data_IF_134461439669
#
_entry.id   IF_134461439669
#
_cell.length_a   1.000
_cell.length_b   1.000
_cell.length_c   1.000
_cell.angle_alpha   90.00
_cell.angle_beta   90.00
_cell.angle_gamma   90.00
#
_symmetry.space_group_name_H-M   'P 1'
#
loop_
_entity.id
_entity.type
_entity.pdbx_description
1 polymer ?
#
# COMPACT_ATOMS: atom_id res chain seq x y z
N UNK A 1 -17.89 -8.29 -2.36
CA UNK A 1 -17.84 -7.59 -1.12
C UNK A 1 -16.19 -7.98 -0.36
N UNK A 2 -16.05 -6.96 0.36
CA UNK A 2 -14.96 -6.97 1.31
C UNK A 2 -14.83 -7.65 2.70
N UNK A 3 -14.57 -8.26 3.65
CA UNK A 3 -14.37 -8.52 4.97
C UNK A 3 -12.90 -8.80 5.51
N UNK A 4 -12.86 -8.34 6.89
CA UNK A 4 -11.78 -8.47 7.08
C UNK A 4 -12.05 -9.48 8.89
N UNK A 5 -11.07 -9.51 9.51
CA UNK A 5 -10.91 -9.91 10.69
C UNK A 5 -9.47 -10.28 11.34
N UNK A 6 -9.38 -9.29 12.14
CA UNK A 6 -7.84 -8.80 13.33
C UNK A 6 -8.01 -9.49 14.49
N UNK A 7 -6.92 -10.26 14.12
CA UNK A 7 -6.88 -11.30 15.91
C UNK A 7 -5.50 -11.31 16.27
N UNK A 8 -5.33 -10.18 16.52
CA UNK A 8 -3.53 -9.58 17.65
C UNK A 8 -3.88 -9.57 18.55
N UNK A 9 -2.78 -9.17 19.56
CA UNK A 9 -2.63 -9.18 20.93
C UNK A 9 -1.83 -7.66 21.12
N UNK A 10 -0.87 -7.34 20.09
CA UNK A 10 -0.03 -6.76 20.29
C UNK A 10 -0.13 -6.04 18.94
N UNK A 11 -0.78 -4.23 19.27
CA UNK A 11 -1.25 -3.46 17.95
C UNK A 11 -0.17 -3.33 17.68
N UNK A 12 1.44 -2.68 18.09
CA UNK A 12 2.57 -1.96 17.87
C UNK A 12 3.29 -2.73 17.24
N UNK A 13 3.93 -2.21 16.13
CA UNK A 13 5.03 -3.51 15.98
C UNK A 13 5.82 -2.52 15.21
N UNK A 14 7.31 -2.93 14.93
CA UNK A 14 8.66 -2.19 14.41
C UNK A 14 8.82 -3.47 12.83
N UNK A 15 8.64 -2.16 12.07
CA UNK A 15 8.48 -2.75 10.30
C UNK A 15 9.09 -1.64 10.25
N UNK A 16 8.98 -2.19 8.54
CA UNK A 16 9.18 -1.75 7.34
C UNK A 16 8.03 -1.20 6.39
N UNK A 17 7.42 -0.33 6.97
CA UNK A 17 5.93 0.19 6.63
C UNK A 17 5.86 -0.06 5.20
N UNK A 18 6.91 0.56 4.36
CA UNK A 18 6.85 1.42 3.21
C UNK A 18 6.76 -0.86 2.25
N UNK A 19 7.64 -1.44 2.45
CA UNK A 19 7.88 -3.06 1.90
C UNK A 19 6.52 -3.78 2.30
N UNK A 20 6.41 -3.46 3.75
CA UNK A 20 4.45 -4.18 4.25
C UNK A 20 3.46 -4.01 3.06
N UNK A 21 3.27 -2.09 2.81
CA UNK A 21 2.65 -1.35 2.57
C UNK A 21 2.42 -2.44 1.01
N UNK A 22 3.54 -2.29 0.08
CA UNK A 22 3.75 -2.51 -1.11
C UNK A 22 3.24 -4.19 -1.21
N UNK A 23 3.23 -5.08 -0.40
CA UNK A 23 3.56 -6.42 -0.02
C UNK A 23 1.88 -6.30 -0.33
N UNK A 24 0.75 -5.73 0.72
CA UNK A 24 -0.31 -6.08 0.81
C UNK A 24 -0.77 -5.26 -0.62
N UNK A 25 -0.66 -4.23 -0.98
CA UNK A 25 -1.14 -3.11 -1.81
C UNK A 25 -0.97 -4.33 -2.98
N UNK A 26 0.19 -4.68 -3.44
CA UNK A 26 0.05 -5.88 -4.75
C UNK A 26 -0.62 -7.38 -4.73
N UNK A 27 -0.99 -7.69 -3.56
CA UNK A 27 -1.78 -8.55 -3.24
C UNK A 27 -3.17 -8.68 -3.73
N UNK A 28 -3.71 -7.30 -2.70
CA UNK A 28 -5.41 -7.03 -2.34
C UNK A 28 -5.31 -6.58 -3.91
N UNK A 29 -4.74 -5.55 -4.54
CA UNK A 29 -5.28 -5.45 -6.21
C UNK A 29 -5.24 -6.39 -7.29
N UNK A 30 -4.58 -7.40 -6.51
CA UNK A 30 -4.30 -9.01 -7.51
C UNK A 30 -5.78 -8.97 -6.62
N UNK A 31 -6.94 -9.56 -5.71
CA UNK A 31 -7.55 -10.10 -5.34
C UNK A 31 -8.87 -9.49 -5.66
N UNK A 32 -8.69 -8.05 -5.61
CA UNK A 32 -9.97 -7.66 -6.37
C UNK A 32 -9.70 -7.26 -7.68
N UNK A 33 -8.51 -7.21 -8.65
CA UNK A 33 -9.10 -7.23 -9.80
C UNK A 33 -9.52 -8.36 -10.58
N UNK A 34 -9.08 -9.76 -9.96
CA UNK A 34 -9.27 -10.78 -10.72
C UNK A 34 -10.68 -11.62 -10.43
N UNK A 35 -11.23 -10.94 -9.02
CA UNK A 35 -12.58 -11.41 -8.51
C UNK A 35 -13.76 -11.21 -9.04
N UNK A 36 -14.53 -11.73 -9.85
CA UNK A 36 -15.54 -10.68 -10.41
C UNK A 36 -16.75 -10.12 -9.88
N UNK A 37 -17.41 -9.24 -10.26
CA UNK A 37 -18.58 -8.76 -9.54
C UNK A 37 -19.64 -10.04 -9.13
N UNK A 38 -19.72 -9.66 -7.50
CA UNK A 38 -20.62 -10.74 -7.07
C UNK A 38 -19.89 -11.31 -6.01
N UNK A 39 -18.41 -11.01 -6.14
CA UNK A 39 -17.56 -12.58 -5.20
C UNK A 39 -16.87 -11.45 -4.33
N UNK A 40 -16.32 -11.95 -3.39
CA UNK A 40 -15.75 -11.52 -2.00
C UNK A 40 -14.18 -11.68 -1.73
N UNK A 41 -13.49 -10.49 -1.08
CA UNK A 41 -12.12 -10.60 -0.57
C UNK A 41 -12.36 -10.65 0.65
N UNK A 42 -11.28 -11.82 1.27
CA UNK A 42 -11.43 -11.93 2.94
C UNK A 42 -10.10 -11.70 3.37
N UNK A 43 -9.90 -10.89 4.28
CA UNK A 43 -8.79 -10.83 4.78
C UNK A 43 -8.42 -11.20 6.19
N UNK A 44 -7.34 -11.90 6.73
CA UNK A 44 -7.80 -12.07 8.14
C UNK A 44 -6.12 -11.92 8.75
N UNK A 45 -6.37 -11.32 9.84
CA UNK A 45 -4.50 -11.44 10.16
C UNK A 45 -4.70 -12.19 11.68
N UNK A 46 -3.73 -12.85 11.82
CA UNK A 46 -3.67 -13.61 13.15
C UNK A 46 -2.20 -13.09 13.72
N UNK A 47 -2.03 -13.28 15.10
CA UNK A 47 -0.88 -12.79 15.27
C UNK A 47 -0.75 -14.65 16.05
N UNK A 48 0.81 -15.35 15.92
CA UNK A 48 1.14 -17.06 16.08
C UNK A 48 2.07 -16.53 17.32
N UNK A 49 2.20 -17.27 18.51
CA UNK A 49 3.39 -17.12 18.98
C UNK A 49 5.06 -17.30 18.80
N UNK A 50 5.36 -16.57 18.96
CA UNK A 50 6.51 -16.47 18.97
C UNK A 50 7.72 -17.04 20.18
N UNK A 51 8.58 -17.54 20.12
CA UNK A 51 9.41 -18.39 21.08
C UNK A 51 10.44 -16.92 20.89
N UNK A 52 10.58 -16.13 20.84
CA UNK A 52 11.57 -15.38 20.84
C UNK A 52 11.53 -13.95 21.67
N UNK A 53 11.22 -13.83 22.60
CA UNK A 53 11.28 -13.04 23.54
C UNK A 53 10.87 -11.17 22.84
N UNK A 54 9.99 -10.32 23.02
CA UNK A 54 9.98 -9.39 22.43
C UNK A 54 9.77 -9.34 20.70
N UNK A 55 9.37 -10.21 20.34
CA UNK A 55 9.24 -10.78 19.09
C UNK A 55 8.20 -11.48 18.85
N UNK A 56 6.79 -10.64 17.79
CA UNK A 56 5.66 -11.90 17.31
C UNK A 56 5.49 -12.02 15.74
N UNK A 57 4.49 -13.32 15.52
CA UNK A 57 4.76 -13.42 14.17
C UNK A 57 3.36 -13.05 13.81
N UNK A 58 3.41 -12.52 12.92
CA UNK A 58 2.12 -12.12 12.34
C UNK A 58 1.66 -12.57 10.65
N UNK A 59 0.63 -13.75 10.83
CA UNK A 59 -0.09 -14.45 9.27
C UNK A 59 -0.97 -13.80 8.79
N UNK A 60 -0.82 -13.23 7.80
CA UNK A 60 -1.70 -12.46 7.23
C UNK A 60 -2.59 -13.20 5.89
N UNK A 61 -3.56 -13.89 5.68
CA UNK A 61 -4.36 -14.91 4.65
C UNK A 61 -5.28 -13.40 3.61
N UNK A 62 -4.94 -13.40 2.69
CA UNK A 62 -6.27 -12.63 1.39
C UNK A 62 -6.34 -13.59 0.74
N UNK A 63 -7.84 -14.27 1.30
CA UNK A 63 -8.71 -14.76 0.48
C UNK A 63 -9.72 -14.61 -0.93
N UNK A 64 -9.73 -14.60 -2.08
CA UNK A 64 -10.74 -14.15 -3.23
C UNK A 64 -11.59 -15.42 -3.52
N UNK A 65 -12.56 -15.12 -4.07
CA UNK A 65 -13.22 -15.80 -4.96
C UNK A 65 -13.58 -15.82 -6.02
N UNK A 66 -11.93 -15.07 -6.42
CA UNK A 66 -11.95 -15.10 -8.04
C UNK A 66 -11.92 -16.17 -8.61
N UNK A 67 -11.12 -16.10 -10.14
CA UNK A 67 -10.89 -17.40 -11.54
C UNK A 67 -10.03 -18.59 -10.57
N UNK A 68 -9.57 -18.47 -9.85
CA UNK A 68 -8.42 -18.99 -9.44
C UNK A 68 -7.44 -19.27 -10.34
N UNK A 69 -6.18 -19.83 -10.77
CA UNK A 69 -4.95 -20.09 -11.14
C UNK A 69 -4.66 -21.54 -11.38
N UNK A 70 -3.92 -21.84 -12.07
CA UNK A 70 -3.75 -23.53 -12.85
C UNK A 70 -2.84 -23.68 -11.97
N UNK A 71 -2.52 -25.28 -11.90
CA UNK A 71 -1.56 -25.68 -10.79
C UNK A 71 -0.10 -25.28 -11.39
N UNK A 72 0.53 -25.27 -12.66
CA UNK A 72 1.35 -24.82 -13.92
C UNK A 72 1.77 -23.32 -13.18
N UNK A 73 0.63 -22.59 -13.20
CA UNK A 73 0.63 -21.00 -12.77
C UNK A 73 1.14 -20.89 -11.69
N UNK A 74 0.58 -21.50 -10.54
CA UNK A 74 1.25 -21.50 -9.65
C UNK A 74 2.58 -21.11 -9.05
N UNK A 75 3.14 -22.39 -9.87
CA UNK A 75 4.26 -22.38 -9.13
C UNK A 75 5.32 -21.50 -9.67
N UNK A 76 5.02 -20.73 -10.91
CA UNK A 76 5.73 -19.66 -11.31
C UNK A 76 5.09 -18.48 -11.17
N UNK A 77 4.05 -18.18 -10.33
CA UNK A 77 3.32 -16.84 -9.86
C UNK A 77 4.36 -15.88 -9.17
N UNK A 78 5.34 -15.90 -8.75
CA UNK A 78 6.27 -15.30 -8.35
C UNK A 78 7.75 -14.88 -9.30
N UNK A 79 7.69 -15.35 -10.38
CA UNK A 79 8.89 -15.22 -11.38
C UNK A 79 8.58 -13.86 -12.09
N UNK A 80 9.22 -12.82 -12.24
CA UNK A 80 9.28 -11.79 -13.01
C UNK A 80 8.58 -11.87 -14.46
N UNK A 81 7.66 -11.02 -14.55
CA UNK A 81 7.06 -11.11 -16.26
C UNK A 81 5.88 -12.02 -16.47
N UNK A 82 6.06 -13.05 -15.41
CA UNK A 82 5.32 -14.17 -15.66
C UNK A 82 3.50 -13.89 -15.61
N UNK A 83 2.74 -14.03 -16.48
CA UNK A 83 1.34 -13.85 -16.74
C UNK A 83 0.87 -15.35 -17.07
N UNK A 84 -0.66 -15.77 -16.49
CA UNK A 84 -1.28 -16.96 -16.94
C UNK A 84 -2.17 -16.52 -18.26
N UNK A 85 -2.20 -17.11 -18.99
CA UNK A 85 -2.51 -16.72 -20.48
C UNK A 85 -3.84 -17.38 -20.57
N UNK A 86 -4.64 -17.00 -20.03
CA UNK A 86 -6.12 -17.03 -20.24
C UNK A 86 -6.73 -16.22 -21.06
N UNK A 87 -7.37 -16.91 -22.29
CA UNK A 87 -7.74 -16.02 -23.74
C UNK A 87 -8.84 -15.32 -23.14
N UNK A 88 -9.65 -15.80 -22.46
CA UNK A 88 -11.07 -14.48 -21.86
C UNK A 88 -10.72 -13.60 -21.33
N UNK A 89 -9.30 -13.20 -20.67
CA UNK A 89 -9.14 -12.13 -20.08
C UNK A 89 -7.87 -11.65 -20.60
N UNK A 90 -7.74 -11.13 -21.87
CA UNK A 90 -7.23 -10.74 -22.45
C UNK A 90 -6.79 -8.92 -22.23
N UNK A 91 -8.11 -8.21 -21.67
CA UNK A 91 -8.16 -7.30 -21.44
C UNK A 91 -7.85 -6.51 -19.95
N UNK A 92 -7.07 -7.40 -19.10
CA UNK A 92 -6.64 -7.26 -17.63
C UNK A 92 -5.56 -6.40 -17.61
N UNK A 93 -4.90 -5.70 -18.12
CA UNK A 93 -3.77 -5.15 -17.98
C UNK A 93 -2.86 -5.14 -16.56
N UNK A 94 -1.41 -5.42 -17.01
CA UNK A 94 -0.25 -5.61 -15.69
C UNK A 94 1.05 -5.70 -15.86
N UNK A 95 1.83 -5.27 -15.48
CA UNK A 95 3.24 -5.94 -16.01
C UNK A 95 4.01 -7.17 -15.53
N UNK A 96 3.60 -7.67 -14.56
CA UNK A 96 3.59 -9.07 -14.81
C UNK A 96 4.80 -9.40 -13.21
N UNK A 97 4.74 -8.02 -12.57
CA UNK A 97 6.07 -7.92 -11.65
C UNK A 97 5.60 -7.51 -9.96
N UNK A 98 4.54 -7.34 -9.96
CA UNK A 98 3.78 -7.69 -8.60
C UNK A 98 3.48 -8.63 -7.64
N UNK A 99 3.74 -9.69 -7.91
CA UNK A 99 4.36 -11.08 -7.46
C UNK A 99 5.49 -10.87 -6.85
N UNK A 100 6.73 -10.91 -8.21
CA UNK A 100 7.71 -10.94 -8.08
C UNK A 100 8.56 -9.96 -7.02
N UNK A 101 7.68 -8.61 -7.09
CA UNK A 101 8.33 -7.45 -5.62
C UNK A 101 7.65 -8.07 -4.55
N UNK A 102 6.61 -8.49 -4.31
CA UNK A 102 6.13 -9.37 -2.83
C UNK A 102 7.01 -10.41 -2.76
N UNK A 103 7.55 -11.14 -3.23
CA UNK A 103 8.22 -11.94 -3.27
C UNK A 103 9.59 -11.76 -2.33
N UNK A 104 10.40 -10.94 -3.11
CA UNK A 104 11.37 -10.25 -2.80
C UNK A 104 11.00 -9.50 -1.67
N UNK A 105 10.11 -8.68 -0.99
CA UNK A 105 10.14 -8.10 0.20
C UNK A 105 9.56 -8.75 1.28
N UNK A 106 9.16 -10.05 0.95
CA UNK A 106 8.90 -10.68 2.38
C UNK A 106 10.24 -11.47 2.55
N UNK A 107 10.98 -12.46 1.32
CA UNK A 107 12.28 -12.42 1.52
C UNK A 107 13.12 -11.45 2.55
N UNK A 108 13.18 -10.00 2.07
CA UNK A 108 13.67 -9.04 2.85
C UNK A 108 13.84 -8.95 4.19
N UNK A 109 12.14 -9.67 4.04
CA UNK A 109 12.17 -8.86 5.65
C UNK A 109 11.82 -10.58 6.56
N UNK A 110 12.67 -11.26 5.74
CA UNK A 110 12.67 -12.99 6.59
C UNK A 110 11.12 -13.76 6.42
N UNK A 111 10.60 -13.00 6.19
CA UNK A 111 9.13 -13.79 6.33
C UNK A 111 9.19 -15.20 5.01
N UNK A 112 7.90 -15.14 4.80
CA UNK A 112 7.33 -16.85 3.95
C UNK A 112 6.31 -16.32 3.25
N UNK A 113 5.54 -16.52 1.96
CA UNK A 113 4.95 -16.45 1.47
C UNK A 113 4.72 -17.72 0.40
N UNK A 114 2.86 -18.22 0.81
CA UNK A 114 2.30 -19.05 0.08
C UNK A 114 1.35 -18.84 -0.74
N UNK A 115 0.96 -19.92 -1.95
CA UNK A 115 -0.57 -19.23 -2.50
C UNK A 115 -1.18 -20.80 -2.30
N UNK A 116 -2.02 -20.67 -2.53
CA UNK A 116 -3.36 -21.97 -2.92
C UNK A 116 -4.53 -21.26 -3.59
N UNK A 117 -4.53 -21.90 -5.03
CA UNK A 117 -5.38 -21.79 -5.23
C UNK A 117 -6.05 -22.74 -6.42
N UNK A 118 -7.35 -22.74 -6.77
CA UNK A 118 -8.08 -23.33 -7.92
C UNK A 118 -9.01 -22.57 -8.71
N UNK A 119 -8.99 -22.97 -10.17
CA UNK A 119 -9.45 -22.28 -11.40
C UNK A 119 -10.73 -22.51 -11.02
N UNK A 120 -11.48 -21.30 -10.95
CA UNK A 120 -13.23 -21.30 -10.46
C UNK A 120 -13.55 -21.05 -9.45
N UNK A 121 -12.40 -21.33 -8.09
CA UNK A 121 -12.81 -21.08 -6.81
C UNK A 121 -12.04 -19.89 -6.19
N UNK A 122 -11.09 -19.24 -7.03
CA UNK A 122 -10.18 -18.21 -6.28
C UNK A 122 -8.69 -18.75 -5.47
N UNK A 123 -8.25 -17.54 -4.92
CA UNK A 123 -6.69 -17.81 -4.66
C UNK A 123 -7.20 -17.61 -3.02
N UNK A 124 -5.70 -18.20 -2.27
CA UNK A 124 -6.14 -17.77 -0.98
C UNK A 124 -3.91 -17.25 -1.01
N UNK A 125 -3.64 -16.00 -0.66
CA UNK A 125 -2.69 -15.90 -0.37
C UNK A 125 -1.98 -15.92 1.45
N UNK A 126 -1.12 -16.29 1.32
CA UNK A 126 -0.75 -16.68 3.05
C UNK A 126 0.82 -15.80 3.33
N UNK A 127 0.92 -15.01 4.05
CA UNK A 127 2.25 -13.90 4.18
C UNK A 127 2.43 -14.10 5.43
N UNK A 128 3.58 -14.70 5.89
CA UNK A 128 4.17 -15.08 7.37
C UNK A 128 5.24 -13.84 7.70
N UNK A 129 4.80 -13.17 8.46
CA UNK A 129 6.33 -12.01 9.07
C UNK A 129 6.49 -11.91 10.36
N UNK A 130 7.84 -12.03 10.65
CA UNK A 130 8.01 -12.17 12.61
C UNK A 130 8.54 -10.18 12.59
N UNK A 131 8.29 -9.63 13.81
CA UNK A 131 7.91 -8.49 13.74
C UNK A 131 8.95 -8.11 15.14
N UNK A 132 9.32 -7.29 14.90
CA UNK A 132 9.57 -6.78 17.01
C UNK A 132 8.42 -6.02 17.28
N UNK A 133 7.92 -6.40 18.66
CA UNK A 133 6.71 -5.65 19.65
C UNK A 133 7.66 -4.23 19.86
N UNK A 134 6.70 -3.49 19.95
CA UNK A 134 6.67 -1.99 19.94
C UNK A 134 6.75 -1.92 21.66
N UNK A 135 7.83 -1.60 22.54
CA UNK A 135 7.90 -0.80 23.43
C UNK A 135 6.62 0.42 23.69
N UNK A 136 5.99 0.57 24.50
CA UNK A 136 5.36 1.44 25.31
C UNK A 136 5.72 2.78 25.10
N UNK A 137 7.26 2.85 25.04
CA UNK A 137 7.75 3.82 25.32
C UNK A 137 8.59 4.53 24.09
N UNK A 138 8.35 3.73 23.09
CA UNK A 138 8.70 3.80 21.68
C UNK A 138 7.36 5.29 21.13
N UNK A 139 6.38 4.81 21.70
CA UNK A 139 5.31 5.79 20.94
C UNK A 139 4.85 7.14 21.81
N UNK A 140 5.47 7.55 22.47
CA UNK A 140 4.73 8.17 23.22
C UNK A 140 6.18 9.65 23.28
N UNK A 141 7.15 9.50 23.04
CA UNK A 141 7.55 10.73 22.92
C UNK A 141 8.35 10.89 21.40
N UNK A 142 8.95 9.94 20.63
CA UNK A 142 8.76 10.23 19.41
C UNK A 142 7.86 10.70 18.03
N UNK A 143 6.87 9.95 18.23
CA UNK A 143 5.55 10.03 16.89
C UNK A 143 4.48 11.69 17.74
N UNK A 144 4.76 11.87 18.99
CA UNK A 144 4.30 13.49 19.17
C UNK A 144 5.40 14.30 18.84
N UNK A 145 6.40 14.31 18.94
CA UNK A 145 7.20 15.49 18.55
C UNK A 145 7.59 15.60 17.38
N UNK A 146 8.01 14.56 16.67
CA UNK A 146 7.92 14.58 15.09
C UNK A 146 6.53 15.13 14.53
N UNK A 147 5.83 14.76 14.99
CA UNK A 147 4.14 14.99 14.11
C UNK A 147 3.80 17.19 14.38
N UNK A 148 4.77 17.29 15.73
CA UNK A 148 4.43 18.30 16.65
C UNK A 148 5.01 19.42 15.71
N UNK A 149 6.22 18.86 15.72
CA UNK A 149 7.57 19.79 14.71
C UNK A 149 7.22 19.97 13.42
N UNK A 150 6.64 18.45 12.28
CA UNK A 150 6.10 18.96 11.02
C UNK A 150 5.72 19.57 11.06
N UNK A 151 4.20 19.73 11.81
CA UNK A 151 3.49 20.78 11.49
C UNK A 151 3.95 22.02 11.69
N UNK A 152 4.51 22.35 12.62
CA UNK A 152 4.78 23.50 12.97
C UNK A 152 5.79 24.44 11.98
N UNK A 153 6.59 23.29 11.04
CA UNK A 153 7.51 23.56 10.00
C UNK A 153 6.38 23.76 8.74
N UNK A 154 5.19 23.15 8.43
CA UNK A 154 4.40 23.51 7.21
C UNK A 154 2.75 24.24 7.54
N UNK A 155 3.19 25.11 8.69
CA UNK A 155 2.16 25.46 9.08
C UNK A 155 2.29 27.19 8.05
N UNK A 156 1.31 27.86 7.24
CA UNK A 156 1.27 29.00 6.78
C UNK A 156 2.10 29.03 5.40
N UNK A 157 2.78 27.68 4.93
CA UNK A 157 3.68 27.86 3.81
C UNK A 157 2.72 27.77 2.53
N UNK A 158 2.85 28.84 1.58
CA UNK A 158 2.42 28.70 0.19
C UNK A 158 3.01 27.14 -0.57
N UNK A 159 1.77 26.74 -1.58
CA UNK A 159 2.55 25.33 -2.36
C UNK A 159 1.51 25.78 -3.53
N UNK A 160 2.31 25.52 -4.53
CA UNK A 160 1.78 25.16 -6.25
C UNK A 160 1.76 23.79 -6.33
N UNK A 161 0.05 23.33 -6.65
CA UNK A 161 -0.09 22.26 -6.99
C UNK A 161 -0.71 22.19 -8.16
N UNK A 162 0.08 21.43 -8.88
CA UNK A 162 -0.36 20.80 -10.28
C UNK A 162 -0.50 19.82 -10.83
N UNK A 163 -2.32 19.87 -10.75
CA UNK A 163 -3.25 18.35 -10.72
C UNK A 163 -3.91 18.56 -11.50
N UNK A 164 -4.07 17.68 -12.90
CA UNK A 164 -5.02 17.85 -13.69
C UNK A 164 -6.35 16.93 -13.50
N UNK A 165 -6.51 16.24 -12.66
CA UNK A 165 -7.74 15.57 -12.22
C UNK A 165 -7.96 16.19 -10.76
N UNK A 166 -9.97 16.65 -11.22
CA UNK A 166 -10.33 17.77 -10.17
C UNK A 166 -10.49 16.78 -8.64
N UNK A 167 -10.37 15.37 -8.51
CA UNK A 167 -10.67 14.84 -7.73
C UNK A 167 -9.37 14.17 -6.77
N UNK A 168 -8.80 14.29 -7.42
CA UNK A 168 -7.35 13.71 -6.67
C UNK A 168 -6.67 15.25 -6.62
N UNK A 169 -6.89 16.60 -6.95
CA UNK A 169 -6.68 17.60 -6.44
C UNK A 169 -7.62 17.83 -5.07
N UNK A 170 -9.17 17.67 -4.97
CA UNK A 170 -9.68 18.18 -4.18
C UNK A 170 -8.94 17.41 -2.41
N UNK A 171 -8.73 15.95 -3.36
CA UNK A 171 -7.97 15.34 -2.10
C UNK A 171 -6.52 15.51 -1.54
N UNK A 172 -6.07 16.58 -2.92
CA UNK A 172 -4.48 16.68 -1.82
C UNK A 172 -4.87 18.09 -1.38
N UNK A 173 -5.52 18.74 -1.71
CA UNK A 173 -6.40 20.34 -1.08
C UNK A 173 -6.29 20.00 0.27
N UNK A 174 -7.65 19.05 0.18
CA UNK A 174 -8.01 18.44 1.75
C UNK A 174 -7.24 18.32 2.94
N UNK A 175 -5.78 17.07 2.22
CA UNK A 175 -4.92 16.82 3.29
C UNK A 175 -3.81 18.04 3.88
N UNK A 176 -3.64 18.76 2.26
CA UNK A 176 -2.59 20.10 2.73
C UNK A 176 -3.13 20.73 3.53
N UNK A 177 -4.29 21.49 3.43
CA UNK A 177 -4.95 22.33 4.24
C UNK A 177 -5.11 22.13 5.66
N UNK A 178 -5.30 20.45 5.73
CA UNK A 178 -5.56 20.16 7.03
C UNK A 178 -3.86 20.17 7.90
N UNK A 179 -3.07 20.09 6.92
CA UNK A 179 -1.67 20.62 7.67
C UNK A 179 -0.99 21.82 8.06
N UNK A 180 -2.45 22.72 7.38
CA UNK A 180 -1.49 24.22 7.75
C UNK A 180 -0.97 24.65 6.66
N UNK A 181 -1.02 23.94 5.47
CA UNK A 181 -0.61 24.73 4.09
C UNK A 181 -1.62 25.27 3.38
N UNK A 182 -0.80 26.52 2.73
CA UNK A 182 -1.81 27.26 2.10
C UNK A 182 -1.50 27.01 0.34
N UNK A 183 -3.07 26.47 -0.09
CA UNK A 183 -2.82 25.74 -1.91
C UNK A 183 -3.11 26.74 -2.28
N UNK A 184 -2.28 27.01 -4.11
CA UNK A 184 -2.85 27.60 -5.08
C UNK A 184 -2.78 26.03 -6.47
N UNK A 185 -4.01 26.56 -6.63
CA UNK A 185 -4.10 24.90 -7.84
C UNK A 185 -3.73 25.11 -9.59
N UNK A 186 -3.02 24.96 -10.39
CA UNK A 186 -3.29 24.95 -11.60
C UNK A 186 -3.17 23.39 -12.60
N UNK A 187 -3.72 23.84 -13.50
CA UNK A 187 -4.55 22.42 -13.99
C UNK A 187 -3.30 21.01 -14.59
N UNK A 188 -2.24 22.03 -14.84
CA UNK A 188 -0.99 21.36 -15.78
C UNK A 188 0.33 21.83 -15.55
N UNK A 189 1.60 21.19 -16.39
CA UNK A 189 2.70 21.84 -15.79
C UNK A 189 3.21 23.17 -16.68
N UNK A 190 2.26 23.38 -17.44
CA UNK A 190 2.32 24.85 -18.58
C UNK A 190 1.91 25.87 -17.73
N UNK A 191 0.61 25.77 -17.29
CA UNK A 191 0.50 26.29 -16.05
C UNK A 191 1.18 26.95 -15.12
N UNK A 192 1.35 26.01 -14.39
CA UNK A 192 2.43 25.76 -13.10
C UNK A 192 3.68 26.80 -14.02
N UNK A 193 4.60 26.64 -14.52
CA UNK A 193 5.90 27.24 -15.02
C UNK A 193 5.21 29.00 -15.20
N UNK A 194 4.52 29.36 -16.14
CA UNK A 194 3.66 30.42 -16.46
C UNK A 194 2.95 31.42 -14.84
N UNK A 195 2.80 30.62 -14.04
CA UNK A 195 2.41 30.93 -12.62
C UNK A 195 3.90 31.77 -11.70
N UNK A 196 4.56 30.60 -11.90
CA UNK A 196 5.99 31.02 -11.56
C UNK A 196 6.78 31.94 -11.98
N UNK A 197 6.63 31.74 -12.84
CA UNK A 197 7.51 33.09 -14.29
C UNK A 197 6.61 34.63 -14.02
N UNK A 198 5.50 34.11 -13.59
CA UNK A 198 4.65 35.85 -12.87
C UNK A 198 4.74 36.29 -11.88
N UNK A 199 4.93 35.35 -10.50
CA UNK A 199 5.14 35.55 -9.67
C UNK A 199 6.40 35.86 -8.73
N UNK A 200 6.71 36.65 -7.65
CA UNK A 200 8.12 37.57 -7.43
C UNK A 200 8.86 35.79 -6.69
N UNK A 201 10.10 35.94 -6.83
CA UNK A 201 10.79 34.78 -6.19
C UNK A 201 10.74 34.82 -4.89
N UNK A 202 9.90 33.64 -4.67
CA UNK A 202 9.76 33.35 -2.64
C UNK A 202 8.19 33.26 -2.58
N UNK A 203 7.94 33.38 -3.85
CA UNK A 203 5.70 33.52 -3.14
C UNK A 203 5.46 31.97 -2.85
N UNK A 204 6.32 31.04 -3.46
CA UNK A 204 5.88 29.27 -2.88
C UNK A 204 7.32 29.17 -2.35
N UNK A 205 6.86 28.25 -1.31
CA UNK A 205 7.89 27.60 -0.92
C UNK A 205 7.88 26.23 -1.17
N UNK A 206 6.92 25.42 -2.02
CA UNK A 206 7.28 23.80 -2.89
C UNK A 206 6.15 24.11 -4.28
N UNK A 207 6.67 23.11 -4.78
CA UNK A 207 5.42 22.76 -5.67
C UNK A 207 6.05 21.23 -5.65
N UNK A 208 4.25 20.98 -6.01
CA UNK A 208 3.63 19.21 -5.86
C UNK A 208 3.01 19.26 -7.34
N UNK A 209 3.33 18.16 -7.98
CA UNK A 209 3.14 17.90 -9.25
C UNK A 209 3.11 16.33 -9.49
#
# INVERSE_FOLDING_TARGET
ALHYTINVEHEHILTDTTKVKEIFVNILSNAIKYTPSGGSVTINVDELICDEPGYMIVRTRVRDTGIGMSQDYQTKIFDAFTRERNTTMSKITGSGLGMSIVKKYVDLLGGTIDVKSELGKGSTFTVTLKHRIADEGYYTEKHVEELEKGSEILEGRNILLAEDNDLNAEIAEAILERAGLKIERVEDGIQCVNQIMEMPVGTYDMILM
#
